data_IF_176496549919
#
_entry.id   IF_176496549919
#
_cell.length_a   1.000
_cell.length_b   1.000
_cell.length_c   1.000
_cell.angle_alpha   90.00
_cell.angle_beta   90.00
_cell.angle_gamma   90.00
#
_symmetry.space_group_name_H-M   'P 1'
#
loop_
_entity.id
_entity.type
_entity.pdbx_description
1 polymer ?
#
# COMPACT_ATOMS: atom_id res chain seq x y z
N UNK A 1 47.19 26.23 -17.46
CA UNK A 1 47.65 25.90 -16.11
C UNK A 1 47.13 26.82 -15.00
N UNK A 2 47.43 28.06 -15.40
CA UNK A 2 47.48 29.02 -14.00
C UNK A 2 45.13 29.03 -13.86
N UNK A 3 44.76 29.29 -15.11
CA UNK A 3 42.89 29.92 -15.14
C UNK A 3 42.32 28.41 -14.62
N UNK A 4 43.03 27.22 -14.99
CA UNK A 4 42.10 25.96 -14.44
C UNK A 4 41.99 25.39 -13.01
N UNK A 5 43.37 26.25 -12.31
CA UNK A 5 43.79 26.29 -10.94
C UNK A 5 42.83 27.38 -10.17
N UNK A 6 42.66 28.24 -11.10
CA UNK A 6 41.86 29.50 -10.26
C UNK A 6 40.30 29.20 -10.40
N UNK A 7 39.97 28.19 -11.06
CA UNK A 7 38.35 27.63 -11.79
C UNK A 7 38.17 26.77 -10.46
N UNK A 8 38.92 25.86 -10.14
CA UNK A 8 39.28 24.80 -9.28
C UNK A 8 38.50 25.26 -7.66
N UNK A 9 40.00 26.25 -7.22
CA UNK A 9 39.67 26.99 -5.95
C UNK A 9 38.78 27.74 -5.48
N UNK A 10 38.02 28.04 -7.01
CA UNK A 10 36.63 28.73 -6.85
C UNK A 10 35.67 28.05 -6.68
N UNK A 11 35.24 27.06 -7.10
CA UNK A 11 34.52 25.90 -6.93
C UNK A 11 34.84 25.52 -6.00
N UNK A 12 36.02 25.14 -5.02
CA UNK A 12 36.08 25.00 -3.56
C UNK A 12 35.83 25.64 -2.72
N UNK A 13 35.73 27.03 -2.99
CA UNK A 13 35.36 27.82 -1.91
C UNK A 13 34.21 28.15 -2.02
N UNK A 14 33.08 28.11 -3.39
CA UNK A 14 31.86 28.09 -3.06
C UNK A 14 31.24 26.75 -2.42
N UNK A 15 31.49 25.37 -2.79
CA UNK A 15 31.56 23.95 -2.08
C UNK A 15 31.49 24.38 -0.33
N UNK A 16 32.52 25.13 -0.38
CA UNK A 16 32.98 24.99 1.65
C UNK A 16 31.91 26.03 1.88
N UNK A 17 31.41 27.06 1.29
CA UNK A 17 30.67 28.33 1.71
C UNK A 17 28.98 27.95 1.55
N UNK A 18 28.35 26.78 0.74
CA UNK A 18 27.66 25.80 0.60
C UNK A 18 27.17 25.01 1.59
N UNK A 19 28.53 24.22 2.13
CA UNK A 19 28.09 23.60 3.03
C UNK A 19 27.78 24.40 4.62
N UNK A 20 28.62 25.16 4.56
CA UNK A 20 29.01 25.72 6.00
C UNK A 20 27.32 26.56 6.02
N UNK A 21 26.61 27.01 5.13
CA UNK A 21 25.77 27.92 5.07
C UNK A 21 24.23 26.49 5.44
N UNK A 22 24.49 25.31 4.84
CA UNK A 22 23.47 24.35 5.17
C UNK A 22 23.62 23.86 6.44
N UNK A 23 24.50 23.92 6.99
CA UNK A 23 25.18 23.27 8.17
C UNK A 23 24.55 24.54 9.35
N UNK A 24 24.67 25.30 8.81
CA UNK A 24 24.14 26.93 9.78
C UNK A 24 23.04 26.93 9.76
N UNK A 25 21.96 27.11 8.53
CA UNK A 25 20.72 26.56 8.64
C UNK A 25 19.99 25.85 9.41
N UNK A 26 20.47 24.72 9.27
CA UNK A 26 20.25 23.10 10.01
C UNK A 26 20.42 23.64 12.11
N UNK A 27 21.48 24.21 12.37
CA UNK A 27 21.74 24.46 13.42
C UNK A 27 20.52 25.35 13.96
N UNK A 28 20.47 26.27 13.11
CA UNK A 28 19.57 27.71 13.21
C UNK A 28 18.15 27.27 13.13
N UNK A 29 17.80 26.30 13.08
CA UNK A 29 16.47 25.46 12.47
C UNK A 29 16.05 24.66 13.63
N UNK A 30 17.19 23.95 14.17
CA UNK A 30 17.13 23.08 15.51
C UNK A 30 17.02 23.72 16.68
N UNK A 31 17.62 25.13 16.86
CA UNK A 31 17.75 26.38 17.96
C UNK A 31 16.67 27.10 17.87
N UNK A 32 16.11 26.97 16.61
CA UNK A 32 14.34 28.04 16.64
C UNK A 32 13.12 27.22 16.89
N UNK A 33 13.52 25.44 16.71
CA UNK A 33 12.68 24.21 17.03
C UNK A 33 12.91 24.09 18.35
N UNK A 34 14.08 24.28 19.29
CA UNK A 34 14.11 23.96 20.64
C UNK A 34 13.80 25.51 21.44
N UNK A 35 13.64 26.35 20.91
CA UNK A 35 13.32 27.39 21.94
C UNK A 35 11.46 27.41 21.68
N UNK A 36 10.72 26.93 20.82
CA UNK A 36 9.81 27.15 20.30
C UNK A 36 9.06 26.47 21.10
N UNK A 37 9.76 24.90 21.32
CA UNK A 37 9.05 23.74 22.46
C UNK A 37 9.63 23.80 23.75
N UNK A 38 10.34 25.12 24.05
CA UNK A 38 10.69 25.98 25.59
C UNK A 38 9.51 26.72 25.91
N UNK A 39 9.43 27.59 24.87
CA UNK A 39 8.33 28.38 24.91
C UNK A 39 7.13 28.15 25.18
N UNK A 40 6.47 26.74 24.33
CA UNK A 40 5.46 25.79 24.91
C UNK A 40 5.32 25.11 25.97
N UNK A 41 6.44 24.63 26.06
CA UNK A 41 6.36 23.93 27.65
C UNK A 41 6.35 25.27 28.69
N UNK A 42 6.59 26.28 28.67
CA UNK A 42 6.45 27.55 29.86
C UNK A 42 5.10 27.89 29.45
N UNK A 43 4.25 27.94 28.71
CA UNK A 43 2.91 27.96 28.20
C UNK A 43 1.87 27.34 28.77
N UNK A 44 2.32 25.91 28.72
CA UNK A 44 1.91 25.29 29.84
C UNK A 44 1.44 24.78 30.81
N UNK A 45 2.54 25.41 31.57
CA UNK A 45 2.75 24.60 32.96
C UNK A 45 3.18 23.24 33.39
N UNK A 46 2.85 23.03 34.36
CA UNK A 46 3.55 21.68 34.63
C UNK A 46 2.73 20.21 34.42
N UNK A 47 1.53 20.33 34.23
CA UNK A 47 0.63 19.26 33.84
C UNK A 47 0.64 18.46 32.24
N UNK A 48 1.92 18.55 31.57
CA UNK A 48 1.62 17.66 30.26
C UNK A 48 2.81 17.13 30.22
N UNK A 49 3.74 16.18 31.29
CA UNK A 49 3.85 14.83 30.80
C UNK A 49 3.20 14.07 30.18
N UNK A 50 3.99 13.33 29.30
CA UNK A 50 2.98 12.17 28.76
C UNK A 50 3.29 11.15 29.19
N UNK A 51 2.26 10.11 30.17
CA UNK A 51 2.43 8.94 31.29
C UNK A 51 2.74 8.19 29.98
N UNK A 52 4.03 7.41 30.64
CA UNK A 52 4.78 6.07 29.74
C UNK A 52 4.23 5.68 27.94
N UNK A 53 5.18 5.46 27.76
CA UNK A 53 5.19 5.11 25.98
C UNK A 53 4.46 4.07 26.08
N UNK A 54 2.96 3.45 25.66
CA UNK A 54 2.49 2.25 25.46
C UNK A 54 3.06 2.09 24.24
N UNK A 55 3.55 1.10 24.87
CA UNK A 55 4.36 -0.08 23.73
C UNK A 55 2.95 -0.44 22.83
N UNK A 56 3.08 -0.03 21.32
CA UNK A 56 1.94 -1.14 20.42
C UNK A 56 1.45 -2.15 21.36
N UNK A 57 0.20 -2.26 21.11
CA UNK A 57 -0.60 -2.97 21.96
C UNK A 57 -0.38 -4.32 20.33
N UNK A 58 0.27 -5.51 20.85
CA UNK A 58 0.20 -6.82 19.62
C UNK A 58 -0.26 -7.91 20.83
N UNK A 59 -1.81 -7.92 20.03
CA UNK A 59 -2.32 -9.15 20.05
C UNK A 59 -1.16 -10.15 20.01
N UNK A 60 -0.37 -10.48 20.99
CA UNK A 60 0.97 -11.42 20.48
C UNK A 60 0.53 -12.86 21.03
N UNK A 61 -0.16 -13.42 20.46
CA UNK A 61 -0.48 -14.93 20.47
C UNK A 61 0.92 -15.89 19.80
N UNK A 62 1.74 -15.20 19.59
CA UNK A 62 3.04 -15.64 18.82
C UNK A 62 3.14 -15.99 17.30
N UNK A 63 1.56 -15.73 17.08
CA UNK A 63 1.35 -16.14 15.68
C UNK A 63 1.14 -14.97 14.53
N UNK A 64 2.14 -14.95 13.51
CA UNK A 64 2.10 -13.52 12.67
C UNK A 64 0.60 -13.73 11.94
N UNK A 65 0.11 -12.47 11.76
CA UNK A 65 -1.17 -11.67 10.95
C UNK A 65 -0.66 -12.17 9.56
N UNK A 66 -1.98 -11.61 8.47
CA UNK A 66 -1.62 -11.70 7.67
C UNK A 66 -2.03 -9.83 6.91
N UNK A 67 -1.72 -8.89 6.24
CA UNK A 67 -2.19 -8.35 5.76
C UNK A 67 -1.95 -8.15 4.54
N UNK A 68 -3.35 -7.72 3.82
CA UNK A 68 -3.52 -7.81 1.81
C UNK A 68 -3.43 -5.65 1.93
N UNK A 69 -2.49 -6.21 0.91
CA UNK A 69 -2.24 -4.59 0.41
C UNK A 69 -3.15 -4.13 -1.20
N UNK A 70 -3.63 -3.61 -1.47
CA UNK A 70 -4.36 -3.62 -2.79
C UNK A 70 -5.52 -2.41 -3.30
N UNK A 71 -5.79 -2.56 -4.16
CA UNK A 71 -7.17 -1.70 -4.69
C UNK A 71 -8.04 -2.61 -4.83
N UNK A 72 -9.33 -2.50 -5.58
CA UNK A 72 -10.26 -3.19 -5.39
C UNK A 72 -10.16 -4.91 -5.94
N UNK A 73 -9.30 -5.37 -6.33
CA UNK A 73 -9.35 -6.55 -6.47
C UNK A 73 -8.68 -7.41 -5.42
N UNK A 74 -8.48 -6.45 -4.29
CA UNK A 74 -7.88 -7.11 -2.93
C UNK A 74 -9.20 -6.79 -1.93
N UNK A 75 -9.65 -5.45 -2.12
CA UNK A 75 -11.28 -5.63 -1.54
C UNK A 75 -11.93 -6.01 -1.54
N UNK A 76 -12.41 -6.65 -3.02
CA UNK A 76 -13.30 -7.70 -3.30
C UNK A 76 -14.14 -7.05 -3.83
N UNK A 77 -14.40 -5.81 -4.70
CA UNK A 77 -15.18 -5.31 -5.84
C UNK A 77 -15.60 -6.16 -6.53
N UNK A 78 -17.38 -6.32 -6.71
CA UNK A 78 -17.90 -6.97 -7.53
C UNK A 78 -18.53 -8.82 -6.98
N UNK A 79 -17.67 -8.80 -5.63
CA UNK A 79 -18.31 -10.18 -4.61
C UNK A 79 -19.76 -9.99 -4.49
N UNK A 80 -20.62 -11.37 -4.79
CA UNK A 80 -21.87 -11.62 -4.71
C UNK A 80 -22.49 -12.48 -4.30
N UNK A 81 -23.58 -13.57 -4.29
CA UNK A 81 -24.17 -14.65 -3.48
C UNK A 81 -23.41 -15.72 -4.27
N UNK A 82 -23.14 -16.78 -3.91
CA UNK A 82 -22.00 -17.65 -4.63
C UNK A 82 -22.06 -19.27 -3.10
N UNK A 83 -22.34 -20.30 -4.09
CA UNK A 83 -22.21 -21.54 -3.65
C UNK A 83 -21.08 -22.48 -4.14
N UNK A 84 -20.30 -23.30 -3.38
CA UNK A 84 -19.75 -24.16 -4.26
C UNK A 84 -19.56 -25.80 -3.66
N UNK A 85 -20.27 -26.66 -3.90
CA UNK A 85 -19.88 -28.21 -3.69
C UNK A 85 -18.19 -28.50 -3.32
N UNK A 86 -18.76 -28.92 -1.91
CA UNK A 86 -17.42 -29.66 -1.43
C UNK A 86 -17.66 -31.33 -0.95
N UNK A 87 -16.78 -32.00 -0.66
CA UNK A 87 -16.70 -33.07 0.08
C UNK A 87 -17.31 -33.37 1.25
N UNK A 88 -17.71 -32.52 1.88
CA UNK A 88 -18.79 -32.47 3.22
C UNK A 88 -20.10 -31.47 3.26
N UNK A 89 -20.35 -31.16 1.65
CA UNK A 89 -21.49 -30.62 0.84
C UNK A 89 -21.49 -29.26 0.71
N UNK A 90 -22.49 -28.36 0.55
CA UNK A 90 -22.69 -27.21 0.32
C UNK A 90 -21.97 -26.19 1.16
N UNK A 91 -21.10 -25.54 0.91
CA UNK A 91 -20.58 -24.12 1.18
C UNK A 91 -20.89 -22.78 0.70
N UNK A 92 -20.85 -22.33 1.48
CA UNK A 92 -21.98 -20.60 0.90
C UNK A 92 -20.04 -19.79 0.90
N UNK A 93 -20.02 -19.50 -0.01
CA UNK A 93 -18.79 -18.27 -0.06
C UNK A 93 -19.39 -17.07 -0.79
N UNK A 94 -20.87 -16.43 -0.37
CA UNK A 94 -21.66 -15.33 -0.69
C UNK A 94 -20.65 -14.62 0.11
N UNK A 95 -19.89 -13.38 -0.53
CA UNK A 95 -19.78 -11.85 -0.24
C UNK A 95 -17.53 -12.37 0.15
N UNK A 96 -17.70 -13.13 -0.44
CA UNK A 96 -16.07 -13.87 0.18
C UNK A 96 -15.07 -12.64 -1.16
N UNK A 97 -14.45 -12.34 -0.26
CA UNK A 97 -13.30 -11.50 -0.63
C UNK A 97 -11.64 -12.40 -1.16
N UNK A 98 -10.67 -12.41 -1.83
CA UNK A 98 -9.51 -13.00 -1.70
C UNK A 98 -9.11 -13.40 -0.18
N UNK A 99 -8.61 -11.69 0.27
CA UNK A 99 -8.40 -11.91 2.04
C UNK A 99 -8.88 -12.74 2.88
N UNK A 100 -10.25 -12.68 2.63
CA UNK A 100 -11.38 -13.42 3.53
C UNK A 100 -11.10 -15.41 3.04
N UNK A 101 -10.81 -15.77 1.98
CA UNK A 101 -10.90 -16.91 1.64
C UNK A 101 -9.49 -17.37 2.29
N UNK A 102 -8.53 -16.63 2.38
CA UNK A 102 -7.41 -16.82 2.31
C UNK A 102 -7.33 -16.81 4.35
N UNK A 103 -7.61 -16.13 4.74
CA UNK A 103 -8.30 -15.77 6.32
C UNK A 103 -8.68 -17.42 6.90
N UNK A 104 -10.23 -17.99 5.81
CA UNK A 104 -10.84 -19.47 6.04
C UNK A 104 -9.85 -20.09 5.88
N UNK A 105 -8.94 -21.02 4.86
CA UNK A 105 -7.81 -21.49 4.59
C UNK A 105 -6.45 -21.91 5.65
N UNK A 106 -6.01 -20.69 5.63
CA UNK A 106 -5.13 -20.73 6.84
C UNK A 106 -5.57 -20.81 8.48
N UNK A 107 -6.67 -20.51 8.22
CA UNK A 107 -7.19 -19.86 10.05
C UNK A 107 -6.47 -18.73 10.75
N UNK A 108 -5.36 -18.20 10.15
CA UNK A 108 -4.65 -16.85 10.77
C UNK A 108 -5.58 -15.96 10.17
N UNK A 109 -5.49 -14.55 11.38
CA UNK A 109 -6.19 -13.53 10.94
C UNK A 109 -6.08 -12.75 10.05
N UNK A 110 -6.77 -12.72 9.17
CA UNK A 110 -6.26 -11.62 7.58
C UNK A 110 -7.22 -10.55 7.78
N UNK A 111 -6.52 -8.99 7.49
CA UNK A 111 -6.96 -7.71 6.80
C UNK A 111 -6.54 -7.68 5.90
N UNK A 112 -7.71 -7.16 5.03
CA UNK A 112 -7.98 -6.51 4.08
C UNK A 112 -8.16 -4.95 3.73
N UNK A 113 -6.87 -4.38 3.66
CA UNK A 113 -6.52 -2.68 3.36
C UNK A 113 -6.38 -2.82 1.75
N UNK A 114 -7.18 -3.35 0.74
CA UNK A 114 -7.89 -2.60 -0.51
C UNK A 114 -8.66 -2.34 -0.47
N UNK A 115 -8.63 -0.63 -1.46
CA UNK A 115 -9.29 0.05 -1.03
C UNK A 115 -9.37 0.23 -3.52
N UNK A 116 -10.60 0.34 -3.41
CA UNK A 116 -11.27 0.63 -4.66
C UNK A 116 -10.52 1.65 -5.83
N UNK A 117 -9.77 1.45 -6.83
CA UNK A 117 -9.52 2.60 -7.64
C UNK A 117 -7.89 2.83 -7.45
N UNK A 118 -7.33 2.39 -6.11
CA UNK A 118 -6.54 2.92 -5.57
C UNK A 118 -5.41 2.99 -6.41
N UNK A 119 -4.19 3.90 -6.91
CA UNK A 119 -2.94 3.68 -7.98
C UNK A 119 -1.50 3.03 -6.81
N UNK A 120 -1.05 2.63 -7.63
CA UNK A 120 0.34 2.08 -6.58
C UNK A 120 0.82 3.01 -6.00
N UNK A 121 1.40 4.14 -5.83
CA UNK A 121 1.92 5.16 -4.82
C UNK A 121 0.65 5.46 -3.92
N UNK A 122 -0.60 5.15 -3.94
CA UNK A 122 -1.76 5.66 -3.16
C UNK A 122 -1.47 4.43 -1.98
N UNK A 123 -1.23 3.09 -2.50
CA UNK A 123 -1.10 1.91 -1.98
C UNK A 123 0.16 1.99 -1.09
N UNK A 124 0.93 2.10 -2.04
CA UNK A 124 2.23 2.65 -1.07
C UNK A 124 2.91 3.36 0.22
N UNK A 125 1.59 4.80 -0.09
CA UNK A 125 1.57 5.30 1.15
C UNK A 125 0.96 4.54 2.33
N UNK A 126 -0.27 4.42 2.23
CA UNK A 126 -1.10 3.57 2.70
C UNK A 126 -0.14 2.36 3.71
N UNK A 127 0.39 1.49 2.83
CA UNK A 127 1.79 0.59 3.50
C UNK A 127 2.73 1.16 4.10
N UNK A 128 2.87 2.46 4.23
CA UNK A 128 4.15 2.77 4.51
C UNK A 128 5.09 3.03 3.59
N UNK A 129 5.25 2.80 2.40
CA UNK A 129 6.42 2.17 1.62
C UNK A 129 6.62 3.72 0.92
N UNK A 130 5.96 4.76 0.89
CA UNK A 130 6.43 6.30 0.59
C UNK A 130 6.55 6.95 1.85
N UNK A 131 7.30 7.05 2.51
CA UNK A 131 7.00 7.78 3.59
C UNK A 131 7.13 9.40 3.60
N UNK A 132 6.12 9.81 4.11
CA UNK A 132 5.96 11.30 3.96
C UNK A 132 6.32 12.13 5.13
N UNK A 133 6.53 13.25 5.16
CA UNK A 133 7.15 13.99 6.28
C UNK A 133 5.82 15.34 6.49
N UNK A 134 6.30 16.57 7.49
CA UNK A 134 6.23 17.64 7.73
C UNK A 134 6.39 18.74 7.20
N UNK A 135 5.96 19.51 6.25
CA UNK A 135 6.88 20.59 5.63
C UNK A 135 7.32 21.74 6.53
N UNK A 136 6.97 21.73 7.75
CA UNK A 136 7.04 22.69 8.88
C UNK A 136 6.42 22.37 10.19
N UNK A 137 7.24 23.24 11.08
CA UNK A 137 6.45 23.46 12.91
C UNK A 137 5.01 23.49 12.70
N UNK A 138 4.27 22.72 13.90
CA UNK A 138 3.07 22.87 13.69
C UNK A 138 2.71 22.34 15.26
N UNK A 139 1.46 23.26 15.55
CA UNK A 139 0.93 23.08 16.78
C UNK A 139 -0.58 22.73 16.66
N UNK A 140 -0.89 21.11 17.15
CA UNK A 140 -2.07 20.69 16.73
C UNK A 140 -2.63 20.75 18.13
N UNK A 141 -4.08 20.49 17.91
CA UNK A 141 -4.76 19.89 18.88
C UNK A 141 -5.71 18.92 18.97
N UNK A 142 -7.01 18.13 19.45
CA UNK A 142 -7.72 17.36 19.85
C UNK A 142 -9.23 18.13 18.82
N UNK A 143 -9.23 19.58 19.08
CA UNK A 143 -10.43 20.43 18.94
C UNK A 143 -10.26 21.20 17.57
N UNK A 144 -9.74 21.60 17.09
CA UNK A 144 -9.12 22.26 15.67
C UNK A 144 -8.22 21.70 14.94
N UNK A 145 -8.43 21.59 13.68
CA UNK A 145 -7.38 21.23 12.79
C UNK A 145 -6.46 22.06 12.21
N UNK A 146 -5.41 22.25 12.01
CA UNK A 146 -4.42 22.72 11.56
C UNK A 146 -3.67 22.57 9.72
N UNK A 147 -3.50 23.65 9.41
CA UNK A 147 -2.90 23.04 8.12
C UNK A 147 -1.74 22.86 7.71
N UNK A 148 -0.96 21.70 7.15
CA UNK A 148 0.08 21.82 7.26
C UNK A 148 0.33 20.78 5.63
N UNK A 149 1.51 20.79 5.38
CA UNK A 149 1.46 20.42 3.84
C UNK A 149 2.44 18.85 4.13
N UNK A 150 2.38 18.13 3.34
CA UNK A 150 3.18 16.83 3.59
C UNK A 150 4.09 16.71 2.40
N UNK A 151 5.62 15.87 2.78
CA UNK A 151 6.29 16.13 1.77
C UNK A 151 6.78 14.71 1.07
N UNK A 152 7.66 14.67 0.39
CA UNK A 152 8.55 13.42 -0.05
C UNK A 152 9.37 13.16 1.25
N UNK A 153 10.67 12.36 0.56
CA UNK A 153 12.10 12.26 1.61
C UNK A 153 12.28 13.26 0.41
N UNK A 154 12.63 13.92 -0.93
CA UNK A 154 13.01 14.65 -1.80
C UNK A 154 13.21 16.49 -1.37
N UNK A 155 11.84 16.23 -0.57
CA UNK A 155 10.68 17.77 -0.19
C UNK A 155 10.12 18.31 -0.95
N UNK A 156 9.57 17.46 -2.04
CA UNK A 156 8.46 17.45 -3.40
C UNK A 156 7.15 17.31 -2.22
N UNK A 157 6.28 18.41 -2.38
CA UNK A 157 5.09 18.61 -1.77
C UNK A 157 4.65 17.21 -2.31
N UNK A 158 3.35 16.80 -1.50
CA UNK A 158 2.36 15.89 -2.10
C UNK A 158 1.08 16.29 -1.82
N UNK A 159 0.55 16.08 -2.99
CA UNK A 159 -0.73 16.61 -2.81
C UNK A 159 -1.68 15.31 -2.65
N UNK A 160 -2.15 15.00 -1.42
CA UNK A 160 -3.25 14.15 -0.74
C UNK A 160 -4.62 14.39 -1.25
N UNK A 161 -4.84 15.25 -2.16
CA UNK A 161 -6.31 14.82 -2.47
C UNK A 161 -6.79 14.29 -4.04
N UNK A 162 -5.43 13.81 -4.32
CA UNK A 162 -4.84 13.13 -5.72
C UNK A 162 -5.30 11.73 -5.03
N UNK A 163 -5.08 11.39 -3.95
CA UNK A 163 -4.59 10.14 -2.95
C UNK A 163 -5.55 9.65 -2.48
N UNK A 164 -7.12 10.47 -2.49
CA UNK A 164 -8.35 10.46 -1.77
C UNK A 164 -9.04 10.32 -2.96
N UNK A 165 -9.14 10.09 -4.12
CA UNK A 165 -10.07 11.08 -5.17
C UNK A 165 -10.78 9.79 -5.55
N UNK A 166 -10.53 8.44 -5.23
CA UNK A 166 -11.64 7.30 -6.31
C UNK A 166 -12.49 6.79 -5.26
N UNK A 167 -12.23 6.66 -3.85
CA UNK A 167 -13.33 6.37 -3.13
C UNK A 167 -14.33 7.02 -3.25
N UNK A 168 -15.88 7.25 -3.20
CA UNK A 168 -16.86 7.57 -2.14
C UNK A 168 -16.53 8.39 -0.93
N UNK A 169 -17.27 9.04 -0.31
CA UNK A 169 -17.56 9.36 1.08
C UNK A 169 -17.05 8.51 2.12
N UNK A 170 -16.83 7.14 1.64
CA UNK A 170 -16.86 5.76 2.40
C UNK A 170 -15.18 5.70 2.07
N UNK A 171 -14.24 6.18 2.29
CA UNK A 171 -12.93 6.55 1.67
C UNK A 171 -12.01 5.66 2.77
N UNK A 172 -11.47 4.27 3.30
CA UNK A 172 -10.95 3.63 3.99
C UNK A 172 -9.73 3.87 4.33
N UNK A 173 -9.18 5.20 4.07
CA UNK A 173 -7.61 5.47 3.51
C UNK A 173 -7.79 5.53 5.69
N UNK A 174 -6.96 4.71 6.35
CA UNK A 174 -6.77 4.73 8.07
C UNK A 174 -6.60 6.84 8.21
N UNK A 175 -7.79 7.42 8.72
CA UNK A 175 -8.13 8.21 9.13
C UNK A 175 -6.96 8.66 10.09
N UNK A 176 -5.92 7.54 11.09
CA UNK A 176 -4.97 7.66 11.35
C UNK A 176 -3.77 7.81 11.62
N UNK A 177 -2.47 8.48 11.75
CA UNK A 177 -1.05 8.28 11.41
C UNK A 177 0.15 8.56 13.25
N UNK A 178 0.65 7.69 13.44
CA UNK A 178 1.58 8.37 14.27
C UNK A 178 2.63 9.68 13.54
N UNK A 179 2.87 10.66 14.55
CA UNK A 179 3.22 11.78 13.40
C UNK A 179 4.35 12.47 15.03
N UNK A 180 5.99 11.75 15.25
CA UNK A 180 6.34 12.47 16.43
C UNK A 180 5.77 11.82 17.33
N UNK A 181 5.42 10.57 17.38
CA UNK A 181 4.69 9.17 18.78
C UNK A 181 3.39 9.87 19.07
N UNK A 182 2.73 10.86 18.09
CA UNK A 182 1.54 11.33 18.44
C UNK A 182 0.88 10.84 17.46
N UNK A 183 -0.72 9.74 17.77
CA UNK A 183 -1.69 9.52 16.93
C UNK A 183 -2.69 10.74 16.72
N UNK A 184 -2.75 10.79 15.38
CA UNK A 184 -3.15 11.77 14.92
C UNK A 184 -4.44 12.01 13.60
N UNK A 185 -5.36 12.87 13.03
CA UNK A 185 -5.41 12.65 11.85
C UNK A 185 -5.32 13.41 10.91
N UNK A 186 -5.23 12.68 9.72
CA UNK A 186 -4.84 13.55 8.70
C UNK A 186 -6.28 14.12 7.22
N UNK A 187 -6.91 14.70 7.16
CA UNK A 187 -7.61 14.78 5.96
C UNK A 187 -7.54 15.60 4.82
N UNK A 188 -7.30 15.60 4.33
CA UNK A 188 -7.08 16.63 2.55
C UNK A 188 -7.80 17.41 2.52
N UNK A 189 -7.35 18.29 1.64
CA UNK A 189 -8.16 20.07 1.66
C UNK A 189 -8.17 19.89 -0.05
N UNK A 190 -9.26 19.88 -0.74
CA UNK A 190 -9.76 19.81 -1.94
C UNK A 190 -8.78 20.93 -2.64
N UNK A 191 -8.27 20.56 -3.81
CA UNK A 191 -7.26 21.51 -4.77
C UNK A 191 -6.13 22.34 -3.95
N UNK A 192 -6.02 20.84 -2.97
CA UNK A 192 -4.36 22.13 -1.87
C UNK A 192 -3.24 20.54 -1.65
N UNK A 193 -2.31 21.57 -1.71
CA UNK A 193 -0.90 20.59 -1.14
C UNK A 193 -1.29 20.80 0.37
N UNK A 194 -1.80 21.48 0.86
CA UNK A 194 -2.17 21.40 2.41
C UNK A 194 -3.17 19.89 2.77
N UNK A 195 -2.97 19.78 3.96
CA UNK A 195 -3.99 18.61 4.65
C UNK A 195 -4.45 19.44 6.00
N UNK A 196 -5.41 19.15 6.49
CA UNK A 196 -6.27 18.86 7.86
C UNK A 196 -5.46 17.84 8.86
N UNK A 197 -4.42 18.46 9.26
CA UNK A 197 -3.92 17.00 10.68
C UNK A 197 -4.13 17.99 11.97
N UNK A 198 -4.38 16.94 12.73
CA UNK A 198 -5.65 17.20 14.11
C UNK A 198 -5.27 16.04 14.82
N UNK A 199 -4.57 16.52 16.28
CA UNK A 199 -4.42 14.93 16.80
C UNK A 199 -5.70 14.28 17.36
N UNK A 200 -5.70 13.26 16.93
CA UNK A 200 -6.16 11.75 17.48
C UNK A 200 -7.45 12.31 18.98
N UNK A 201 -8.75 12.08 18.84
CA UNK A 201 -9.53 11.92 20.11
C UNK A 201 -10.23 11.39 20.47
N UNK A 202 -9.11 9.95 21.01
CA UNK A 202 -9.92 8.93 21.81
C UNK A 202 -11.13 8.82 22.47
N UNK A 203 -12.04 8.27 22.09
CA UNK A 203 -13.10 8.10 22.83
C UNK A 203 -13.18 8.19 24.06
N UNK A 204 -14.07 9.47 24.84
CA UNK A 204 -13.84 9.34 26.30
C UNK A 204 -12.98 10.38 26.94
N UNK A 205 -12.30 10.44 26.12
CA UNK A 205 -11.20 11.93 26.36
C UNK A 205 -11.89 13.08 26.30
N UNK A 206 -11.57 13.71 28.19
CA UNK A 206 -12.33 15.02 28.52
C UNK A 206 -11.12 16.45 27.98
N UNK A 207 -11.48 17.34 27.73
CA UNK A 207 -10.76 18.29 27.66
C UNK A 207 -10.09 18.61 26.44
N UNK A 208 -9.04 19.86 26.01
CA UNK A 208 -8.48 19.92 24.96
C UNK A 208 -7.05 19.54 25.35
N UNK A 209 -6.46 18.78 24.79
CA UNK A 209 -4.86 17.98 24.29
C UNK A 209 -4.17 18.61 23.49
N UNK A 210 -3.21 19.14 23.31
CA UNK A 210 -2.25 19.91 22.38
C UNK A 210 -0.94 18.68 21.88
N UNK A 211 -0.29 18.95 21.16
CA UNK A 211 0.89 18.58 20.55
C UNK A 211 1.74 19.23 19.61
N UNK A 212 2.79 19.65 19.72
CA UNK A 212 4.03 20.04 18.71
C UNK A 212 4.69 19.12 18.19
N UNK A 213 4.70 18.95 16.75
CA UNK A 213 5.01 18.43 15.86
C UNK A 213 6.02 19.41 14.94
N UNK A 214 7.57 19.13 14.97
CA UNK A 214 8.51 19.30 13.93
C UNK A 214 8.27 19.25 12.68
N UNK A 215 8.97 20.21 12.11
CA UNK A 215 9.29 20.07 10.76
C UNK A 215 9.76 18.72 10.36
N UNK A 216 9.78 17.85 9.22
CA UNK A 216 10.39 16.55 9.05
C UNK A 216 10.08 16.05 9.99
N UNK A 217 9.27 15.59 10.56
CA UNK A 217 8.65 14.73 11.40
C UNK A 217 7.75 13.91 10.59
N UNK A 218 8.30 12.78 10.29
CA UNK A 218 7.98 11.18 9.60
C UNK A 218 6.20 11.22 9.71
N UNK A 219 5.40 10.48 8.90
CA UNK A 219 3.77 10.59 8.86
C UNK A 219 3.93 9.11 8.69
N UNK A 220 3.37 8.75 9.98
CA UNK A 220 3.51 6.42 9.49
C UNK A 220 1.80 6.43 9.69
N UNK A 221 1.81 6.07 8.74
CA UNK A 221 0.12 5.44 8.85
C UNK A 221 0.10 4.28 10.04
N UNK A 222 -1.05 4.58 10.70
CA UNK A 222 -1.50 3.76 12.01
C UNK A 222 -1.82 2.01 11.66
N UNK A 223 -2.15 2.03 10.35
CA UNK A 223 -2.57 0.44 9.74
C UNK A 223 -1.07 0.01 9.58
N UNK A 224 -0.06 0.84 8.59
CA UNK A 224 1.24 0.28 8.18
C UNK A 224 1.92 -0.46 9.43
N UNK A 225 1.79 0.62 10.36
CA UNK A 225 2.70 0.19 12.19
C UNK A 225 2.32 -0.61 12.36
N UNK A 226 0.94 -1.01 12.64
CA UNK A 226 0.29 -1.75 13.69
C UNK A 226 0.36 -3.49 12.82
N UNK A 227 0.54 -3.37 11.27
CA UNK A 227 0.62 -4.57 10.49
C UNK A 227 2.17 -4.72 10.10
N UNK A 228 3.41 -4.19 10.43
CA UNK A 228 4.60 -4.08 10.07
C UNK A 228 5.13 -5.47 10.59
N UNK A 229 4.89 -6.57 11.33
CA UNK A 229 5.15 -7.44 11.60
C UNK A 229 4.49 -8.83 10.69
N UNK A 230 3.10 -8.26 9.68
CA UNK A 230 2.29 -9.32 9.41
C UNK A 230 3.07 -10.14 7.70
N UNK A 231 2.65 -11.25 7.49
CA UNK A 231 2.80 -11.75 6.57
C UNK A 231 2.16 -11.09 5.49
N UNK A 232 2.58 -10.32 4.31
CA UNK A 232 2.08 -9.33 3.60
C UNK A 232 1.92 -9.89 1.98
N UNK A 233 0.52 -9.35 1.57
CA UNK A 233 0.06 -10.02 0.23
C UNK A 233 0.27 -8.57 -0.02
N UNK A 234 0.43 -8.51 -1.26
CA UNK A 234 0.77 -7.11 -1.79
C UNK A 234 0.34 -7.19 -3.53
N UNK A 235 -0.71 -6.39 -4.00
CA UNK A 235 -1.34 -6.24 -5.41
C UNK A 235 -1.21 -4.73 -5.83
N UNK A 236 -0.95 -4.06 -6.61
CA UNK A 236 -0.90 -3.16 -7.05
C UNK A 236 0.01 -2.51 -8.51
N UNK A 237 -0.76 -1.80 -9.27
CA UNK A 237 -0.38 -1.06 -10.58
C UNK A 237 -1.60 -0.86 -11.49
N UNK A 238 -2.56 -1.40 -11.55
CA UNK A 238 -3.67 -1.44 -12.30
C UNK A 238 -4.21 -0.37 -12.96
N UNK A 239 -4.18 0.34 -11.43
CA UNK A 239 -5.09 1.97 -11.67
C UNK A 239 -3.95 3.12 -11.66
N UNK A 240 -2.44 2.68 -12.35
CA UNK A 240 -1.59 3.56 -12.04
C UNK A 240 -1.04 3.65 -11.02
N UNK A 241 -0.07 5.06 -11.02
CA UNK A 241 0.53 5.72 -9.93
C UNK A 241 2.24 5.32 -10.33
N UNK A 242 2.46 4.14 -11.18
CA UNK A 242 3.88 4.36 -11.72
C UNK A 242 4.00 5.07 -12.71
N UNK A 243 3.68 5.76 -13.92
CA UNK A 243 4.15 6.22 -14.75
C UNK A 243 4.33 5.28 -15.89
N UNK A 244 3.35 4.02 -15.92
CA UNK A 244 4.08 2.72 -17.04
C UNK A 244 5.72 2.76 -17.11
N UNK A 245 6.27 2.64 -16.08
CA UNK A 245 8.19 2.16 -16.02
C UNK A 245 7.94 1.55 -14.53
N UNK A 246 8.30 0.09 -15.23
CA UNK A 246 8.25 -1.32 -14.34
C UNK A 246 9.20 -0.63 -12.93
N UNK A 247 10.32 -0.01 -13.06
CA UNK A 247 11.18 0.09 -12.05
C UNK A 247 10.76 0.61 -10.81
N UNK A 248 9.66 1.55 -11.56
CA UNK A 248 9.05 2.15 -10.28
C UNK A 248 7.72 1.80 -9.63
N UNK A 249 7.23 0.75 -10.50
CA UNK A 249 6.50 -0.07 -9.72
C UNK A 249 7.25 -1.15 -8.67
N UNK A 250 8.41 -1.41 -9.14
CA UNK A 250 9.10 -2.58 -8.72
C UNK A 250 9.62 -2.16 -7.24
N UNK A 251 10.19 -0.39 -7.51
CA UNK A 251 10.80 0.52 -6.35
C UNK A 251 9.39 0.36 -5.20
N UNK A 252 8.71 1.10 -5.76
CA UNK A 252 7.53 1.17 -4.87
C UNK A 252 7.06 -0.30 -4.13
N UNK A 253 7.02 -1.17 -4.45
CA UNK A 253 6.75 -2.60 -3.68
C UNK A 253 7.92 -3.10 -2.96
N UNK A 254 9.45 -3.01 -3.38
CA UNK A 254 10.69 -2.97 -2.31
C UNK A 254 10.53 -2.27 -1.17
N UNK A 255 10.23 -0.78 -1.16
CA UNK A 255 10.02 0.32 -0.62
C UNK A 255 9.12 -0.45 0.84
N UNK A 256 7.50 -1.15 0.50
CA UNK A 256 6.53 -1.16 1.36
C UNK A 256 7.88 -2.47 2.21
N UNK A 257 8.13 -3.42 1.61
CA UNK A 257 8.96 -5.07 2.50
C UNK A 257 9.88 -3.93 3.07
N UNK A 258 10.89 -3.22 2.41
CA UNK A 258 11.79 -2.61 3.25
C UNK A 258 11.52 -1.72 4.32
N UNK A 259 10.09 -0.71 4.35
CA UNK A 259 10.16 -0.04 5.63
C UNK A 259 9.97 -1.29 6.65
N UNK A 260 9.12 -2.21 6.20
CA UNK A 260 8.61 -3.42 7.42
C UNK A 260 9.80 -4.16 7.54
N UNK A 261 10.92 -3.71 7.34
CA UNK A 261 11.89 -5.47 7.59
C UNK A 261 11.35 -6.37 7.10
N UNK A 262 10.01 -6.47 6.03
CA UNK A 262 9.01 -7.99 6.10
C UNK A 262 10.01 -8.96 5.28
N UNK A 263 10.07 -10.15 5.56
CA UNK A 263 11.09 -11.22 5.02
C UNK A 263 9.99 -12.27 4.71
N UNK A 264 8.61 -12.37 4.65
CA UNK A 264 7.35 -13.09 4.27
C UNK A 264 6.38 -12.07 3.33
N UNK A 265 6.63 -12.57 2.48
CA UNK A 265 5.42 -11.23 1.63
C UNK A 265 5.01 -12.50 0.13
N UNK A 266 4.30 -12.07 -0.40
CA UNK A 266 3.89 -12.64 -1.62
C UNK A 266 3.41 -11.48 -2.27
N UNK A 267 4.16 -11.44 -3.81
CA UNK A 267 3.82 -10.04 -4.64
C UNK A 267 2.66 -10.90 -5.79
N UNK A 268 1.56 -10.32 -5.97
CA UNK A 268 0.46 -10.59 -6.51
C UNK A 268 0.71 -9.99 -8.02
N UNK A 269 0.64 -11.19 -8.99
CA UNK A 269 0.72 -10.37 -10.72
C UNK A 269 -0.91 -9.84 -10.35
N UNK A 270 -1.14 -8.95 -11.81
CA UNK A 270 -2.16 -8.17 -11.68
C UNK A 270 -3.39 -9.38 -12.30
N UNK A 271 -4.46 -9.02 -11.85
CA UNK A 271 -5.58 -10.00 -12.12
C UNK A 271 -7.19 -8.81 -12.60
N UNK A 272 -6.96 -7.10 -12.64
CA UNK A 272 -7.55 -6.12 -13.01
C UNK A 272 -7.90 -6.67 -14.39
N UNK A 273 -9.25 -6.47 -15.09
CA UNK A 273 -9.58 -6.12 -16.39
C UNK A 273 -9.57 -8.09 -16.83
N UNK A 274 -10.25 -8.66 -16.00
CA UNK A 274 -10.19 -10.43 -16.25
C UNK A 274 -10.74 -10.96 -17.11
N UNK A 275 -11.14 -9.85 -18.02
CA UNK A 275 -12.39 -10.33 -19.51
C UNK A 275 -11.72 -9.37 -20.68
N UNK A 276 -10.39 -9.27 -20.36
CA UNK A 276 -9.41 -8.41 -21.56
C UNK A 276 -9.09 -9.45 -21.90
N UNK A 277 -8.45 -9.74 -23.24
CA UNK A 277 -7.65 -10.20 -24.02
C UNK A 277 -6.12 -10.03 -24.14
N UNK A 278 -5.22 -10.90 -23.81
CA UNK A 278 -3.91 -9.85 -23.52
C UNK A 278 -2.95 -9.30 -24.09
N UNK A 279 -3.78 -9.70 -25.81
CA UNK A 279 -2.81 -8.90 -26.70
C UNK A 279 -3.48 -7.12 -26.25
N UNK A 280 -4.90 -7.06 -25.89
CA UNK A 280 -5.31 -5.73 -25.67
C UNK A 280 -5.27 -4.98 -24.86
N UNK A 281 -4.76 -6.13 -23.70
CA UNK A 281 -3.83 -5.23 -22.38
C UNK A 281 -2.86 -4.84 -22.42
N UNK A 282 -2.02 -5.48 -22.39
CA UNK A 282 -0.70 -5.10 -21.93
C UNK A 282 0.52 -5.80 -23.40
N UNK A 283 0.27 -6.30 -24.56
CA UNK A 283 0.91 -6.68 -25.96
C UNK A 283 1.69 -7.80 -26.00
N UNK A 284 1.40 -8.87 -25.08
CA UNK A 284 2.91 -9.00 -24.94
C UNK A 284 3.53 -9.90 -24.48
N UNK A 285 2.36 -11.25 -24.66
CA UNK A 285 3.05 -12.56 -25.20
C UNK A 285 2.88 -12.85 -26.10
N UNK A 286 3.39 -12.62 -27.28
CA UNK A 286 3.68 -13.02 -28.63
C UNK A 286 4.70 -14.37 -28.74
N UNK A 287 4.49 -15.29 -29.25
CA UNK A 287 5.69 -16.24 -29.84
C UNK A 287 6.81 -15.50 -30.99
N UNK A 288 7.45 -15.64 -31.32
CA UNK A 288 8.52 -15.91 -32.40
C UNK A 288 7.28 -15.61 -33.56
N UNK A 289 6.43 -16.48 -33.57
CA UNK A 289 5.57 -16.13 -35.02
C UNK A 289 4.20 -15.29 -34.64
N UNK A 290 4.57 -14.86 -33.89
CA UNK A 290 3.41 -13.75 -34.08
C UNK A 290 2.02 -14.02 -33.46
N UNK A 291 1.84 -15.55 -33.05
CA UNK A 291 0.92 -15.71 -32.39
C UNK A 291 0.83 -15.66 -30.46
N UNK A 292 -0.02 -15.51 -29.79
CA UNK A 292 -0.70 -15.31 -28.65
C UNK A 292 -0.59 -17.00 -27.84
N UNK A 293 0.36 -16.78 -26.62
CA UNK A 293 -0.09 -18.13 -25.72
C UNK A 293 -0.43 -17.39 -24.37
N UNK A 294 -1.87 -17.88 -24.15
CA UNK A 294 -2.84 -17.20 -23.29
C UNK A 294 -2.46 -17.73 -21.25
N UNK A 295 -1.32 -18.54 -21.56
CA UNK A 295 -0.81 -18.57 -20.15
C UNK A 295 0.82 -18.29 -20.14
N UNK A 296 1.17 -17.67 -21.18
CA UNK A 296 2.40 -16.89 -21.62
C UNK A 296 2.48 -15.81 -20.37
N UNK A 297 3.87 -15.18 -19.90
CA UNK A 297 3.76 -14.24 -18.71
C UNK A 297 3.63 -12.92 -19.99
N UNK A 298 3.44 -12.03 -19.82
CA UNK A 298 3.06 -10.37 -19.91
C UNK A 298 4.49 -9.92 -19.31
N UNK A 299 4.70 -8.75 -20.50
CA UNK A 299 5.99 -8.11 -19.91
C UNK A 299 6.20 -7.38 -18.11
N UNK A 300 5.08 -7.00 -17.80
CA UNK A 300 4.57 -6.75 -16.37
C UNK A 300 4.91 -8.08 -16.10
N UNK A 301 4.06 -9.16 -15.97
CA UNK A 301 4.48 -10.65 -15.29
C UNK A 301 5.30 -10.70 -14.94
N UNK A 302 6.83 -10.73 -16.47
CA UNK A 302 7.77 -10.90 -16.22
C UNK A 302 8.60 -10.04 -15.95
N UNK A 303 8.65 -8.67 -15.47
CA UNK A 303 9.14 -7.80 -14.48
C UNK A 303 9.06 -7.84 -13.40
N UNK A 304 7.53 -8.43 -12.54
CA UNK A 304 7.87 -8.75 -11.64
C UNK A 304 8.26 -10.23 -11.18
N UNK A 305 7.73 -10.92 -11.61
CA UNK A 305 8.82 -13.01 -11.84
C UNK A 305 10.57 -12.20 -11.49
N UNK A 306 10.82 -11.55 -12.57
CA UNK A 306 12.42 -11.16 -12.15
C UNK A 306 12.78 -10.35 -11.39
N UNK A 307 11.81 -9.85 -10.59
CA UNK A 307 12.33 -8.79 -9.73
C UNK A 307 11.93 -9.72 -8.47
N UNK A 308 11.22 -10.71 -7.73
CA UNK A 308 10.97 -11.24 -6.74
C UNK A 308 10.89 -12.84 -6.92
N UNK A 309 10.92 -13.10 -7.89
CA UNK A 309 11.26 -14.79 -7.62
C UNK A 309 10.44 -15.76 -7.16
N UNK A 310 10.65 -16.17 -6.74
CA UNK A 310 9.47 -17.46 -5.33
C UNK A 310 9.04 -16.24 -4.97
N UNK A 311 8.84 -15.84 -4.69
CA UNK A 311 7.82 -14.46 -4.04
C UNK A 311 6.61 -14.37 -4.84
N UNK A 312 6.50 -14.19 -6.21
CA UNK A 312 5.85 -14.01 -7.19
C UNK A 312 4.33 -14.40 -7.35
N UNK A 313 3.18 -14.56 -7.71
CA UNK A 313 2.46 -15.45 -8.17
C UNK A 313 1.88 -14.83 -9.14
N UNK A 314 1.97 -15.74 -10.37
CA UNK A 314 1.31 -14.82 -11.72
C UNK A 314 -0.60 -15.61 -11.54
N UNK A 315 -0.84 -14.28 -11.00
CA UNK A 315 -2.55 -14.62 -10.54
C UNK A 315 -3.04 -15.22 -11.88
N UNK A 316 -2.70 -14.43 -12.50
CA UNK A 316 -3.87 -14.59 -13.78
C UNK A 316 -3.78 -15.96 -14.53
N UNK A 317 -2.25 -16.16 -14.54
CA UNK A 317 -2.50 -17.66 -14.71
C UNK A 317 -3.21 -18.67 -14.30
N UNK A 318 -2.82 -18.43 -12.58
CA UNK A 318 -3.14 -19.40 -11.98
C UNK A 318 -4.74 -19.49 -11.72
N UNK A 319 -5.25 -18.27 -12.33
CA UNK A 319 -6.72 -18.39 -12.49
C UNK A 319 -7.42 -19.13 -13.92
N UNK A 320 -6.39 -18.85 -14.94
CA UNK A 320 -6.88 -19.94 -16.05
C UNK A 320 -6.89 -21.07 -15.84
N UNK A 321 -6.02 -21.51 -15.41
CA UNK A 321 -5.20 -23.06 -15.24
C UNK A 321 -6.51 -23.81 -14.32
N UNK A 322 -7.09 -22.89 -13.04
CA UNK A 322 -7.10 -23.37 -11.58
C UNK A 322 -8.71 -22.85 -11.72
N UNK A 323 -9.14 -21.53 -11.76
CA UNK A 323 -9.77 -21.33 -11.23
C UNK A 323 -11.42 -21.66 -11.35
N UNK A 324 -11.88 -22.13 -12.59
CA UNK A 324 -12.71 -23.33 -12.28
C UNK A 324 -12.58 -24.37 -11.77
N UNK A 325 -11.58 -25.28 -11.98
CA UNK A 325 -11.44 -26.40 -11.00
C UNK A 325 -11.55 -26.24 -9.06
N UNK A 326 -11.18 -25.13 -8.90
CA UNK A 326 -11.32 -25.07 -7.81
C UNK A 326 -12.78 -24.40 -6.88
N UNK A 327 -13.58 -23.95 -8.09
CA UNK A 327 -15.17 -23.50 -7.64
C UNK A 327 -16.12 -24.64 -7.91
N UNK A 328 -15.20 -25.80 -8.93
CA UNK A 328 -16.33 -27.02 -9.26
C UNK A 328 -17.03 -26.81 -10.63
N UNK A 329 -16.26 -26.05 -11.55
CA UNK A 329 -17.19 -25.63 -12.80
C UNK A 329 -16.77 -26.51 -13.26
N UNK A 330 -17.12 -27.25 -14.33
CA UNK A 330 -16.54 -27.12 -15.68
C UNK A 330 -16.74 -26.32 -17.07
N UNK A 331 -15.42 -26.59 -17.68
CA UNK A 331 -14.98 -25.45 -18.35
C UNK A 331 -15.70 -25.52 -19.50
N UNK A 332 -16.59 -24.56 -19.92
CA UNK A 332 -17.45 -24.77 -21.69
C UNK A 332 -16.71 -24.22 -22.95
N UNK A 333 -16.89 -24.11 -23.83
CA UNK A 333 -16.95 -23.92 -25.16
C UNK A 333 -15.87 -22.65 -25.64
N UNK A 334 -16.84 -21.89 -24.92
CA UNK A 334 -16.18 -20.25 -24.78
C UNK A 334 -15.24 -19.89 -23.50
N UNK A 335 -15.00 -20.76 -22.74
CA UNK A 335 -13.60 -20.64 -21.94
C UNK A 335 -12.77 -21.47 -22.16
N UNK A 336 -12.58 -22.36 -23.16
CA UNK A 336 -11.68 -22.71 -24.10
C UNK A 336 -10.84 -21.62 -25.02
N UNK A 337 -12.08 -21.05 -26.02
CA UNK A 337 -11.63 -19.94 -26.40
C UNK A 337 -10.76 -18.97 -26.00
N UNK A 338 -11.36 -18.16 -24.52
CA UNK A 338 -11.22 -17.23 -23.74
C UNK A 338 -9.76 -17.73 -23.03
N UNK A 339 -9.41 -18.88 -22.68
CA UNK A 339 -8.40 -19.48 -21.91
C UNK A 339 -6.98 -19.39 -23.33
N UNK A 340 -7.26 -19.94 -24.34
CA UNK A 340 -7.16 -19.28 -25.43
C UNK A 340 -5.82 -17.67 -25.88
N UNK A 341 -6.90 -17.14 -24.96
CA UNK A 341 -6.75 -15.47 -25.46
C UNK A 341 -6.50 -14.90 -24.28
N UNK A 342 -5.76 -16.03 -23.15
CA UNK A 342 -5.56 -15.38 -21.79
C UNK A 342 -6.36 -14.63 -20.99
N UNK A 343 -7.94 -14.74 -21.62
CA UNK A 343 -9.56 -14.08 -20.81
C UNK A 343 -9.57 -15.11 -19.61
N UNK A 344 -9.71 -14.78 -18.23
CA UNK A 344 -10.29 -15.24 -17.07
C UNK A 344 -11.93 -15.71 -17.48
N UNK A 345 -12.61 -17.01 -17.40
CA UNK A 345 -13.35 -17.24 -17.61
C UNK A 345 -14.34 -16.06 -17.06
N UNK A 346 -15.68 -16.12 -17.58
CA UNK A 346 -16.95 -15.40 -17.30
C UNK A 346 -18.01 -15.81 -16.12
N UNK A 347 -17.62 -16.92 -15.78
CA UNK A 347 -18.11 -18.04 -14.97
C UNK A 347 -17.43 -17.56 -13.45
N UNK A 348 -15.86 -16.59 -13.47
CA UNK A 348 -15.78 -16.32 -12.66
C UNK A 348 -15.48 -14.33 -12.19
N UNK A 349 -16.20 -13.94 -13.14
CA UNK A 349 -16.37 -12.56 -13.24
C UNK A 349 -17.71 -12.01 -12.84
N UNK A 350 -17.44 -10.79 -12.05
CA UNK A 350 -19.00 -10.00 -11.70
C UNK A 350 -18.98 -8.84 -13.27
N UNK A 351 -18.37 -8.48 -13.59
CA UNK A 351 -18.26 -7.59 -14.86
C UNK A 351 -16.58 -8.15 -15.62
N UNK A 352 -16.29 -6.62 -16.41
CA UNK A 352 -15.41 -6.84 -17.25
C UNK A 352 -14.09 -6.18 -16.55
N UNK A 353 -14.35 -6.20 -15.42
CA UNK A 353 -12.93 -5.47 -14.64
C UNK A 353 -12.75 -6.36 -13.19
N UNK A 354 -13.94 -6.91 -12.59
CA UNK A 354 -14.09 -7.44 -11.02
C UNK A 354 -13.99 -8.83 -11.34
N UNK A 355 -13.96 -9.82 -10.18
CA UNK A 355 -14.32 -11.03 -10.24
C UNK A 355 -15.25 -10.76 -9.33
N UNK A 356 -16.45 -12.22 -9.38
CA UNK A 356 -17.51 -12.31 -8.45
C UNK A 356 -17.08 -13.21 -7.55
N UNK A 357 -17.76 -13.44 -5.94
CA UNK A 357 -16.92 -14.59 -5.08
C UNK A 357 -16.66 -15.76 -5.27
N UNK A 358 -17.03 -16.53 -6.30
CA UNK A 358 -16.14 -17.48 -7.33
C UNK A 358 -14.82 -17.20 -7.35
N UNK A 359 -14.50 -16.12 -8.27
CA UNK A 359 -12.99 -15.62 -8.54
C UNK A 359 -12.37 -15.12 -7.33
N UNK A 360 -12.76 -14.64 -6.36
CA UNK A 360 -12.20 -14.37 -5.15
C UNK A 360 -12.35 -15.37 -4.38
N UNK A 361 -12.49 -16.48 -4.27
CA UNK A 361 -12.38 -17.43 -3.93
C UNK A 361 -10.97 -18.61 -4.39
N UNK A 362 -11.40 -18.55 -5.74
CA UNK A 362 -10.04 -19.03 -6.08
C UNK A 362 -8.56 -18.22 -6.31
N UNK A 363 -8.84 -17.19 -6.29
CA UNK A 363 -8.08 -16.20 -5.95
C UNK A 363 -7.37 -16.18 -5.00
N UNK A 364 -8.10 -16.18 -3.63
CA UNK A 364 -7.62 -16.21 -2.29
C UNK A 364 -6.95 -18.12 -2.12
N UNK A 365 -7.35 -19.38 -2.64
CA UNK A 365 -7.01 -20.23 -2.72
C UNK A 365 -5.42 -20.19 -3.45
N UNK A 366 -5.43 -19.49 -4.83
CA UNK A 366 -4.25 -19.19 -5.19
C UNK A 366 -2.61 -18.59 -3.88
N UNK A 367 -3.55 -17.84 -3.63
CA UNK A 367 -2.52 -16.95 -2.12
C UNK A 367 -2.26 -18.30 -1.07
N UNK A 368 -3.36 -18.73 -0.92
CA UNK A 368 -3.19 -20.03 -0.01
C UNK A 368 -2.03 -20.86 -0.22
N UNK A 369 -2.30 -21.42 -2.03
CA UNK A 369 -1.15 -22.57 -2.04
C UNK A 369 0.19 -21.66 -2.50
N UNK A 370 0.18 -20.57 -2.72
CA UNK A 370 1.58 -20.03 -2.79
C UNK A 370 2.32 -19.36 -1.54
N UNK A 371 1.34 -19.68 -0.43
CA UNK A 371 2.21 -19.91 1.28
C UNK A 371 2.77 -20.91 1.51
N UNK A 372 2.15 -21.82 1.59
CA UNK A 372 2.03 -23.41 1.49
C UNK A 372 3.58 -24.06 0.86
N UNK A 373 3.78 -22.97 -0.48
CA UNK A 373 4.87 -23.47 -1.44
C UNK A 373 5.98 -22.58 -0.95
N UNK A 374 5.74 -21.35 0.27
CA UNK A 374 6.84 -20.61 0.35
C UNK A 374 7.19 -21.22 2.15
N UNK A 375 5.90 -21.88 2.70
CA UNK A 375 6.60 -22.09 3.99
C UNK A 375 5.99 -20.99 5.05
N UNK A 376 5.10 -20.46 4.44
CA UNK A 376 4.31 -19.58 5.59
C UNK A 376 3.62 -19.79 6.27
N UNK A 377 2.45 -21.23 5.78
CA UNK A 377 1.75 -21.61 6.37
C UNK A 377 1.54 -23.08 6.14
N UNK A 378 0.81 -24.34 6.98
CA UNK A 378 0.43 -25.61 6.66
C UNK A 378 -0.38 -25.99 5.65
#
# INVERSE_FOLDING_TARGET
MLCVLAAMVVLALSALTFNRNVIRDAVDSEKQSAQSQADWEQMLGEEAVPDEEEEPYFDDDGQREISCWGDSMIEGDGADIAFIETPDGVKDISYYTAPYTLQEMTGIRTYNFGVGGAASDEISIRAGGLVLYTDRDVYINNKKATRVALVDGSGNRINMSDYYGYGGEDNDMPDAFYINGYLCTIKPIWNSDEVKLKLYKEPGTKGRQYAFIPRDSEVTPKAAADHSQDIMILEMGSNGGWQSDYDILIMQYLSIIQEHNCSKYIIVGDTDDPGTSLGDINQDVVNDDGSYIGTGETMWETALHDAFGDHFINMRVYMLENGLEDCGFTMTEQDREDYERGIISSQLRSDWTHFNSYGYYAKGKGLYLKGVELGYWE
#
